data_IF_973529652060
#
_entry.id   IF_973529652060
#
_cell.length_a   1.000
_cell.length_b   1.000
_cell.length_c   1.000
_cell.angle_alpha   90.00
_cell.angle_beta   90.00
_cell.angle_gamma   90.00
#
_symmetry.space_group_name_H-M   'P 1'
#
loop_
_entity.id
_entity.type
_entity.pdbx_description
1 polymer ?
#
# COMPACT_ATOMS: atom_id res chain seq x y z
N UNK A 1 -4.52 31.55 -5.95
CA UNK A 1 -4.09 30.93 -5.18
C UNK A 1 -4.92 29.44 -5.18
N UNK A 2 -5.78 29.39 -5.57
CA UNK A 2 -6.54 27.92 -5.36
C UNK A 2 -5.97 26.89 -7.26
N UNK A 3 -5.47 27.81 -7.94
CA UNK A 3 -4.87 27.08 -9.02
C UNK A 3 -3.33 26.41 -8.60
N UNK A 4 -2.58 27.52 -7.75
CA UNK A 4 -0.90 26.89 -7.10
C UNK A 4 -1.18 26.03 -5.80
N UNK A 5 -2.61 25.61 -5.38
CA UNK A 5 -2.92 24.71 -4.47
C UNK A 5 -3.40 23.59 -5.24
N UNK A 6 -4.24 22.96 -6.13
CA UNK A 6 -4.51 22.34 -7.38
C UNK A 6 -3.61 21.69 -7.66
N UNK A 7 -2.26 22.13 -8.27
CA UNK A 7 -1.46 21.96 -9.01
C UNK A 7 -0.41 21.15 -8.07
N UNK A 8 -0.15 21.77 -6.99
CA UNK A 8 0.99 21.04 -6.00
C UNK A 8 0.10 19.73 -5.33
N UNK A 9 -0.98 19.84 -5.58
CA UNK A 9 -2.08 18.21 -5.25
C UNK A 9 -1.65 17.66 -6.26
N UNK A 10 -1.76 17.94 -7.60
CA UNK A 10 -1.65 17.30 -8.43
C UNK A 10 0.12 16.48 -8.58
N UNK A 11 1.16 17.62 -8.12
CA UNK A 11 2.76 16.99 -8.10
C UNK A 11 2.74 15.67 -7.52
N UNK A 12 1.98 16.26 -5.98
CA UNK A 12 2.39 14.69 -5.01
C UNK A 12 1.44 13.57 -5.22
N UNK A 13 0.91 13.51 -6.01
CA UNK A 13 -0.15 12.94 -6.14
C UNK A 13 0.62 11.78 -7.22
N UNK A 14 1.19 12.22 -8.33
CA UNK A 14 1.73 11.69 -9.24
C UNK A 14 3.23 11.66 -8.92
N UNK A 15 4.27 12.21 -7.74
CA UNK A 15 5.16 11.98 -7.19
C UNK A 15 5.03 10.76 -6.28
N UNK A 16 4.18 10.37 -5.80
CA UNK A 16 3.68 8.84 -5.27
C UNK A 16 2.64 7.85 -5.75
N UNK A 17 2.51 8.19 -7.00
CA UNK A 17 2.09 6.78 -7.89
C UNK A 17 3.84 6.57 -8.39
N UNK A 18 4.39 7.60 -9.11
CA UNK A 18 5.64 7.45 -9.56
C UNK A 18 6.60 6.36 -8.31
N UNK A 19 6.39 6.93 -7.11
CA UNK A 19 7.14 6.12 -5.96
C UNK A 19 6.87 4.67 -6.07
N UNK A 20 5.72 4.64 -6.20
CA UNK A 20 4.75 3.13 -6.08
C UNK A 20 5.87 1.87 -7.27
N UNK A 21 5.69 2.69 -8.47
CA UNK A 21 6.18 2.19 -9.88
C UNK A 21 7.97 2.35 -9.59
N UNK A 22 8.27 2.87 -9.42
CA UNK A 22 9.96 2.87 -9.26
C UNK A 22 10.50 1.79 -7.86
N UNK A 23 9.40 1.68 -6.68
CA UNK A 23 9.67 0.60 -6.00
C UNK A 23 9.34 -1.05 -6.86
N UNK A 24 8.45 -0.85 -7.54
CA UNK A 24 8.43 -2.29 -8.65
C UNK A 24 9.25 -2.78 -9.51
N UNK A 25 10.90 -1.63 -9.23
CA UNK A 25 11.37 -2.09 -11.14
C UNK A 25 12.92 -2.08 -9.81
N UNK A 26 13.15 -1.11 -8.64
CA UNK A 26 14.14 -0.86 -8.12
C UNK A 26 14.89 -2.18 -7.33
N UNK A 27 15.69 -3.01 -7.39
CA UNK A 27 16.09 -4.06 -6.17
C UNK A 27 15.90 -4.31 -5.01
N UNK A 28 15.07 -4.42 -4.37
CA UNK A 28 14.66 -3.96 -3.06
C UNK A 28 14.54 -5.56 -2.24
N UNK A 29 15.13 -5.75 -0.94
CA UNK A 29 14.15 -7.62 0.09
C UNK A 29 12.62 -7.30 -0.38
N UNK A 30 12.37 -8.79 -0.62
CA UNK A 30 11.17 -8.85 -0.71
C UNK A 30 10.86 -8.39 -0.07
N UNK A 31 8.99 -7.88 -0.78
CA UNK A 31 7.87 -6.56 0.37
C UNK A 31 8.48 -6.05 0.62
N UNK A 32 9.61 -5.30 0.82
CA UNK A 32 10.71 -4.30 1.62
C UNK A 32 9.30 -2.77 0.31
N UNK A 33 8.51 -2.17 0.84
CA UNK A 33 8.16 -1.18 -0.59
C UNK A 33 7.24 -0.04 0.26
N UNK A 34 7.05 1.12 -0.03
CA UNK A 34 6.48 2.01 0.30
C UNK A 34 4.43 1.21 -0.06
N UNK A 35 4.52 0.56 -0.81
CA UNK A 35 3.16 0.32 -1.87
C UNK A 35 1.94 0.22 -0.40
N UNK A 36 2.20 -0.38 0.96
CA UNK A 36 0.67 -0.49 1.47
C UNK A 36 0.89 0.81 2.13
N UNK A 37 1.49 1.42 2.98
CA UNK A 37 1.51 3.12 3.19
C UNK A 37 0.89 3.64 2.11
N UNK A 38 1.66 3.71 1.02
CA UNK A 38 0.84 4.75 0.36
C UNK A 38 -0.80 4.13 -0.28
N UNK A 39 -1.16 2.97 -0.50
CA UNK A 39 -2.37 2.46 -0.81
C UNK A 39 -2.96 3.03 0.44
N UNK A 40 -2.65 3.62 1.54
CA UNK A 40 -3.15 3.92 3.06
C UNK A 40 -3.66 5.24 2.63
N UNK A 41 -2.27 6.12 2.33
CA UNK A 41 -2.54 7.53 2.81
C UNK A 41 -3.03 8.50 1.03
N UNK A 42 -2.94 7.83 0.40
CA UNK A 42 -3.11 8.76 -0.71
C UNK A 42 -4.81 8.70 -0.77
N UNK A 43 -5.59 7.78 -0.88
CA UNK A 43 -6.92 7.68 -0.50
C UNK A 43 -7.69 8.52 1.14
N UNK A 44 -6.29 8.92 1.70
CA UNK A 44 -6.63 9.69 3.01
C UNK A 44 -6.43 11.41 2.39
N UNK A 45 -5.90 11.54 1.49
CA UNK A 45 -5.36 12.55 1.08
C UNK A 45 -6.43 13.09 -0.08
N UNK A 46 -6.92 12.08 -1.14
CA UNK A 46 -7.27 12.71 -2.38
C UNK A 46 -8.33 11.82 -2.44
N UNK A 47 -9.45 11.09 -1.23
CA UNK A 47 -10.25 10.08 -1.59
C UNK A 47 -10.21 8.90 -2.33
N UNK A 48 -11.42 8.60 -2.04
CA UNK A 48 -11.47 7.00 -2.46
C UNK A 48 -11.14 6.80 -3.86
N UNK A 49 -11.30 7.79 -4.73
CA UNK A 49 -11.57 7.91 -6.49
C UNK A 49 -9.94 7.53 -6.78
N UNK A 50 -8.92 7.96 -5.99
CA UNK A 50 -7.14 7.38 -6.14
C UNK A 50 -6.48 5.81 -5.75
N UNK A 51 -7.79 5.15 -5.52
CA UNK A 51 -7.69 3.81 -5.21
C UNK A 51 -7.39 2.78 -6.99
N UNK A 52 -8.47 3.42 -8.13
CA UNK A 52 -8.40 3.47 -9.37
C UNK A 52 -6.73 3.42 -9.48
N UNK A 53 -6.17 4.87 -9.70
CA UNK A 53 -4.84 4.41 -10.04
C UNK A 53 -3.28 4.07 -9.14
N UNK A 54 -3.67 3.45 -8.23
CA UNK A 54 -2.78 2.76 -7.60
C UNK A 54 -3.05 1.20 -8.04
N UNK A 55 -4.02 0.95 -8.56
CA UNK A 55 -3.98 -0.08 -8.54
C UNK A 55 -3.68 -0.27 -10.51
N UNK A 56 -3.98 0.78 -11.13
CA UNK A 56 -3.24 1.18 -12.56
C UNK A 56 -1.91 1.22 -12.56
N UNK A 57 -1.29 1.97 -11.14
CA UNK A 57 0.39 1.39 -11.41
C UNK A 57 0.62 0.15 -11.50
N UNK A 58 0.02 -0.56 -10.61
CA UNK A 58 0.51 -2.14 -10.16
C UNK A 58 0.30 -2.76 -11.80
N UNK A 59 -0.97 -2.68 -11.99
CA UNK A 59 -1.33 -3.08 -13.46
C UNK A 59 -0.47 -2.69 -14.78
N UNK A 60 0.08 -1.54 -14.72
CA UNK A 60 0.92 -1.16 -15.80
C UNK A 60 2.34 -1.49 -15.50
N UNK A 61 3.43 -2.09 -14.24
CA UNK A 61 4.42 -2.82 -13.91
C UNK A 61 4.10 -4.33 -13.69
N UNK A 62 2.64 -5.16 -13.56
CA UNK A 62 2.38 -6.34 -13.71
C UNK A 62 2.51 -6.57 -15.16
N UNK A 63 2.05 -5.66 -15.95
CA UNK A 63 2.06 -6.20 -17.42
C UNK A 63 3.59 -6.15 -18.25
N UNK A 64 4.78 -5.53 -17.53
CA UNK A 64 6.03 -5.24 -17.98
C UNK A 64 6.71 -6.66 -17.04
N UNK A 65 6.55 -7.03 -15.97
CA UNK A 65 6.91 -7.96 -15.34
C UNK A 65 6.20 -9.49 -15.73
N UNK A 66 5.09 -8.98 -16.14
CA UNK A 66 4.56 -10.12 -16.54
C UNK A 66 3.25 -10.90 -15.71
N UNK A 67 2.08 -11.15 -16.29
CA UNK A 67 0.59 -11.34 -15.78
C UNK A 67 0.95 -12.85 -14.41
N UNK A 68 0.51 -12.96 -13.38
CA UNK A 68 0.82 -14.05 -12.41
C UNK A 68 -0.63 -13.99 -11.85
N UNK A 69 -0.85 -15.34 -11.61
CA UNK A 69 -2.04 -15.68 -11.00
C UNK A 69 -2.44 -15.04 -9.59
N UNK A 70 -1.60 -14.35 -8.69
CA UNK A 70 -2.24 -13.90 -7.53
C UNK A 70 -2.55 -12.42 -8.23
N UNK A 71 -3.18 -11.78 -9.39
CA UNK A 71 -3.45 -10.27 -9.24
C UNK A 71 -4.38 -9.64 -8.30
N UNK A 72 -5.22 -10.98 -8.78
CA UNK A 72 -6.71 -10.25 -7.79
C UNK A 72 -6.48 -10.28 -6.36
N UNK A 73 -5.98 -11.18 -5.88
CA UNK A 73 -5.32 -10.98 -3.86
C UNK A 73 -4.50 -10.12 -3.70
N UNK A 74 -3.55 -9.26 -4.54
CA UNK A 74 -2.89 -8.28 -4.32
C UNK A 74 -3.42 -7.11 -4.45
N UNK A 75 -4.27 -7.02 -5.89
CA UNK A 75 -4.75 -5.90 -6.22
C UNK A 75 -6.07 -5.50 -5.23
N UNK A 76 -6.90 -6.62 -4.65
CA UNK A 76 -8.14 -6.73 -3.85
C UNK A 76 -7.25 -5.91 -2.47
N UNK A 77 -6.64 -6.49 -2.04
CA UNK A 77 -6.00 -6.11 -0.67
C UNK A 77 -5.55 -4.70 -0.12
N UNK A 78 -4.26 -4.16 -2.01
CA UNK A 78 -4.52 -2.83 -1.82
C UNK A 78 -5.46 -1.82 -2.03
N UNK A 79 -6.70 -2.79 -2.58
CA UNK A 79 -7.73 -1.81 -2.56
C UNK A 79 -8.80 -1.68 -1.01
N UNK A 80 -8.42 -2.47 -0.59
CA UNK A 80 -9.25 -2.75 0.91
C UNK A 80 -8.81 -1.69 1.86
N UNK A 81 -6.94 -2.06 1.67
CA UNK A 81 -6.11 -0.98 2.47
C UNK A 81 -6.63 0.78 2.32
N UNK A 82 -6.61 0.56 0.86
CA UNK A 82 -7.55 2.32 0.54
C UNK A 82 -9.03 2.31 1.26
N UNK A 83 -9.68 1.84 0.70
CA UNK A 83 -10.96 1.46 1.69
C UNK A 83 -10.94 2.00 3.43
N UNK A 84 -10.20 1.02 4.18
CA UNK A 84 -9.88 1.41 5.52
C UNK A 84 -9.38 3.01 5.79
N UNK A 85 -8.87 3.62 4.79
CA UNK A 85 -8.03 4.66 5.63
C UNK A 85 -9.11 6.16 5.35
N UNK A 86 -10.76 6.18 5.52
CA UNK A 86 -11.41 6.92 6.06
C UNK A 86 -10.98 6.93 7.58
N UNK A 87 -10.44 5.64 8.14
CA UNK A 87 -10.77 5.63 9.53
C UNK A 87 -9.31 6.27 10.34
N UNK A 88 -8.55 6.90 9.49
CA UNK A 88 -7.30 7.33 9.60
C UNK A 88 -7.36 9.00 10.18
N UNK A 89 -7.98 9.24 11.35
CA UNK A 89 -8.50 10.46 12.19
C UNK A 89 -7.04 11.55 12.73
N UNK A 90 -6.73 10.55 13.59
CA UNK A 90 -5.29 11.25 13.93
C UNK A 90 -4.05 10.20 13.70
N UNK A 91 -2.93 10.49 14.29
CA UNK A 91 -1.85 9.74 14.22
C UNK A 91 -1.62 8.30 14.70
N UNK A 92 -2.86 8.21 15.67
CA UNK A 92 -2.71 6.77 16.44
C UNK A 92 -3.50 5.92 15.62
N UNK A 93 -4.23 6.55 14.74
CA UNK A 93 -5.78 5.74 13.92
C UNK A 93 -4.99 5.37 13.17
N UNK A 94 -4.00 6.19 12.05
CA UNK A 94 -3.45 6.09 11.07
C UNK A 94 -2.44 5.23 10.87
N UNK A 95 -1.47 5.45 11.65
CA UNK A 95 -0.45 4.32 11.99
C UNK A 95 -1.01 3.14 12.44
N UNK A 96 -1.97 2.67 13.61
CA UNK A 96 -2.59 1.32 13.35
C UNK A 96 -3.35 1.26 12.38
N UNK A 97 -4.10 1.90 11.50
CA UNK A 97 -4.40 1.17 10.46
C UNK A 97 -3.22 1.05 9.19
N UNK A 98 -2.19 1.48 9.38
CA UNK A 98 -1.53 0.76 7.83
C UNK A 98 -1.02 -0.32 8.55
N UNK A 99 -0.55 -0.30 10.02
CA UNK A 99 -0.29 -1.77 10.41
C UNK A 99 -1.15 -3.03 10.46
N UNK A 100 -2.53 -2.83 10.28
CA UNK A 100 -3.75 -3.56 10.08
C UNK A 100 -3.90 -3.53 8.27
N UNK A 101 -2.86 -2.45 7.89
CA UNK A 101 -3.13 -2.92 6.39
C UNK A 101 -1.90 -3.73 5.93
N UNK A 102 -1.08 -4.16 6.48
CA UNK A 102 0.08 -4.79 6.11
C UNK A 102 -0.38 -6.27 6.75
N UNK A 103 -1.34 -6.57 7.84
CA UNK A 103 -1.85 -7.93 8.28
C UNK A 103 -2.78 -8.13 7.03
N UNK A 104 -3.30 -7.30 6.40
CA UNK A 104 -4.70 -7.74 5.51
C UNK A 104 -4.06 -7.94 4.46
N UNK A 105 -2.62 -7.27 4.11
CA UNK A 105 -2.01 -7.91 2.89
C UNK A 105 -1.26 -9.03 3.14
N UNK A 106 -0.82 -9.50 4.33
CA UNK A 106 -0.31 -10.35 4.30
C UNK A 106 -1.11 -11.65 4.52
N UNK A 107 -2.28 -11.44 5.28
CA UNK A 107 -3.40 -12.71 4.93
C UNK A 107 -4.18 -13.09 3.80
N UNK A 108 -5.01 -11.83 3.00
CA UNK A 108 -5.02 -12.16 1.73
C UNK A 108 -4.13 -12.58 0.71
N UNK A 109 -3.10 -12.06 0.60
CA UNK A 109 -2.01 -12.33 -0.60
C UNK A 109 -1.57 -13.40 -0.23
N UNK A 110 -1.81 -14.27 0.77
CA UNK A 110 -0.94 -15.97 1.19
C UNK A 110 -2.15 -16.47 1.20
N UNK A 111 -3.27 -16.14 1.61
CA UNK A 111 -4.53 -17.18 0.70
C UNK A 111 -4.58 -17.29 -0.59
N UNK A 112 -4.04 -16.26 -1.07
CA UNK A 112 -4.24 -16.51 -2.66
C UNK A 112 -3.11 -17.44 -3.28
N UNK A 113 -1.99 -17.17 -2.89
CA UNK A 113 -0.92 -18.42 -3.02
C UNK A 113 -1.13 -19.64 -2.71
N UNK A 114 -2.28 -19.72 -1.36
CA UNK A 114 -2.54 -21.02 -0.94
C UNK A 114 -3.80 -21.40 -2.25
N UNK A 115 -4.58 -21.04 -2.45
CA UNK A 115 -5.81 -21.14 -3.03
C UNK A 115 -5.01 -21.30 -4.40
N UNK A 116 -4.47 -20.58 -5.20
CA UNK A 116 -4.67 -20.11 -6.67
C UNK A 116 -2.78 -20.96 -7.35
N UNK A 117 -1.77 -20.86 -6.56
CA UNK A 117 -0.77 -21.54 -6.59
C UNK A 117 -0.63 -23.10 -6.45
N UNK A 118 0.93 -23.46 -7.34
CA UNK A 118 0.73 -24.90 -6.94
C UNK A 118 1.83 -25.64 -6.16
N UNK A 119 2.27 -24.66 -5.12
CA UNK A 119 3.39 -24.65 -4.25
C UNK A 119 2.99 -25.41 -3.01
N UNK A 120 1.58 -25.24 -2.47
CA UNK A 120 1.17 -25.75 -1.16
C UNK A 120 -0.11 -26.66 -2.15
N UNK A 121 0.36 -27.68 -1.35
CA UNK A 121 -1.27 -28.53 -1.17
C UNK A 121 -2.99 -27.97 -0.64
N UNK A 122 -4.19 -27.97 -1.35
CA UNK A 122 -4.75 -27.25 -0.94
C UNK A 122 -5.39 -28.21 0.41
N UNK A 123 -5.45 -28.45 1.44
CA UNK A 123 -4.96 -28.58 3.15
C UNK A 123 -4.89 -28.35 4.08
N UNK A 124 -5.37 -28.31 5.01
CA UNK A 124 -5.33 -27.35 5.94
C UNK A 124 -3.55 -26.98 6.67
N UNK A 125 -3.07 -28.24 6.79
CA UNK A 125 -1.42 -28.51 6.30
C UNK A 125 -0.85 -27.71 5.60
N UNK A 126 -1.19 -27.41 4.33
CA UNK A 126 -0.89 -26.80 3.13
C UNK A 126 -0.89 -25.36 3.47
N UNK A 127 -2.00 -24.98 3.89
CA UNK A 127 -2.16 -23.38 4.50
C UNK A 127 -1.49 -23.31 5.41
N UNK A 128 -1.68 -24.12 6.90
CA UNK A 128 -0.59 -23.43 8.02
C UNK A 128 1.05 -23.21 7.42
N UNK A 129 1.35 -24.14 6.45
CA UNK A 129 2.41 -24.59 5.95
C UNK A 129 2.93 -23.00 4.91
N UNK A 130 2.46 -22.51 4.60
CA UNK A 130 2.14 -21.27 3.64
C UNK A 130 2.14 -20.12 4.08
N UNK A 131 1.65 -19.85 5.19
CA UNK A 131 1.28 -18.52 6.51
C UNK A 131 3.09 -18.91 6.60
N UNK A 132 3.13 -19.77 7.63
CA UNK A 132 4.61 -19.80 8.30
C UNK A 132 5.75 -19.46 7.08
N UNK A 133 6.12 -19.51 5.87
CA UNK A 133 6.52 -19.75 4.91
C UNK A 133 6.92 -18.71 4.55
N UNK A 134 5.50 -17.56 4.70
CA UNK A 134 5.36 -16.23 4.23
C UNK A 134 6.03 -15.11 5.48
N UNK A 135 5.98 -15.60 6.72
CA UNK A 135 6.32 -15.15 7.91
C UNK A 135 7.99 -14.14 7.61
N UNK A 136 8.94 -14.44 6.62
CA UNK A 136 10.30 -13.50 6.54
C UNK A 136 9.35 -12.64 6.01
N UNK A 137 8.83 -12.67 4.59
CA UNK A 137 8.28 -11.48 3.37
C UNK A 137 7.03 -10.71 4.63
N UNK A 138 6.64 -11.16 5.38
CA UNK A 138 5.77 -10.24 6.51
C UNK A 138 5.99 -9.15 7.60
N UNK A 139 8.11 -9.96 7.64
CA UNK A 139 8.58 -9.15 8.45
C UNK A 139 8.75 -8.11 7.13
N UNK A 140 9.40 -8.19 6.20
CA UNK A 140 9.63 -6.69 5.54
C UNK A 140 8.53 -5.99 4.82
N UNK A 141 6.96 -6.95 5.18
CA UNK A 141 6.68 -5.86 5.05
C UNK A 141 5.72 -4.85 5.79
N UNK A 142 5.83 -4.94 6.95
CA UNK A 142 5.79 -4.60 8.46
C UNK A 142 6.84 -3.64 8.65
N UNK A 143 7.99 -4.07 8.47
CA UNK A 143 9.45 -2.75 8.42
C UNK A 143 9.18 -1.54 8.13
N UNK A 144 8.67 -2.02 6.06
CA UNK A 144 8.45 -1.25 5.33
C UNK A 144 7.60 -0.36 5.44
N UNK A 145 6.50 -0.94 6.12
CA UNK A 145 4.89 -0.21 6.27
C UNK A 145 5.49 0.88 7.26
N UNK A 146 6.32 0.46 8.71
CA UNK A 146 6.61 1.37 9.67
C UNK A 146 7.26 2.50 9.22
N UNK A 147 8.22 2.23 8.99
CA UNK A 147 9.42 3.14 8.09
C UNK A 147 8.87 4.02 7.20
N UNK A 148 8.06 3.68 5.89
CA UNK A 148 7.06 4.64 4.98
C UNK A 148 6.22 5.60 5.72
N UNK A 149 5.24 4.92 6.80
CA UNK A 149 4.16 5.42 7.16
C UNK A 149 4.71 6.57 8.15
N UNK A 150 6.14 6.31 9.27
CA UNK A 150 6.65 7.66 10.14
C UNK A 150 7.09 8.40 8.95
N UNK A 151 7.60 8.46 7.84
CA UNK A 151 7.82 9.32 6.57
C UNK A 151 7.36 10.08 6.40
N UNK A 152 5.93 9.36 6.13
CA UNK A 152 5.08 10.18 5.70
C UNK A 152 4.30 11.12 6.58
N UNK A 153 4.35 10.47 7.86
CA UNK A 153 3.60 11.44 9.14
C UNK A 153 4.65 12.62 8.71
N UNK A 154 5.79 12.33 9.20
CA UNK A 154 7.01 12.95 9.53
C UNK A 154 6.99 14.38 8.74
N UNK A 155 7.16 13.96 6.78
CA UNK A 155 7.13 14.91 5.64
C UNK A 155 5.84 15.49 5.81
N UNK A 156 4.42 15.13 5.70
CA UNK A 156 2.86 15.45 5.82
C UNK A 156 2.94 16.43 6.93
N UNK A 157 3.02 15.80 7.52
CA UNK A 157 2.20 16.29 9.50
C UNK A 157 3.18 17.20 9.77
N UNK A 158 4.58 17.47 9.45
CA UNK A 158 5.46 18.06 10.22
C UNK A 158 5.02 20.05 9.68
N UNK A 159 5.21 21.07 10.60
CA UNK A 159 5.70 21.84 10.56
C UNK A 159 5.59 22.60 9.08
N UNK A 160 6.47 21.79 8.41
CA UNK A 160 7.60 22.35 7.28
C UNK A 160 6.89 22.01 5.82
N UNK A 161 5.61 21.36 6.37
CA UNK A 161 4.64 21.17 4.48
C UNK A 161 3.03 21.11 5.34
N UNK A 162 3.14 22.46 5.56
CA UNK A 162 1.70 23.01 5.46
C UNK A 162 0.61 22.99 4.49
N UNK A 163 1.05 22.20 3.40
CA UNK A 163 0.13 21.45 2.32
C UNK A 163 -1.09 20.91 2.55
N UNK A 164 -1.16 19.73 3.11
CA UNK A 164 -1.93 18.56 3.72
C UNK A 164 -2.82 18.97 4.59
N UNK A 165 -2.30 19.47 5.58
CA UNK A 165 -3.66 19.74 6.85
C UNK A 165 -4.66 20.30 6.31
N UNK A 166 -4.08 21.09 4.97
CA UNK A 166 -5.46 22.15 4.15
C UNK A 166 -6.56 20.99 3.25
N UNK A 167 -5.82 19.89 2.78
CA UNK A 167 -6.84 18.62 2.45
C UNK A 167 -7.62 17.49 2.95
N UNK A 168 -6.95 17.37 4.18
CA UNK A 168 -7.94 17.14 5.14
C UNK A 168 -9.12 17.82 5.89
N UNK A 169 -8.98 19.53 5.84
CA UNK A 169 -9.63 20.43 6.47
C UNK A 169 -11.31 20.34 5.68
N UNK A 170 -11.54 19.23 5.49
CA UNK A 170 -13.11 19.25 4.70
C UNK A 170 -14.20 19.64 5.61
#
# INVERSE_FOLDING_TARGET
MKLKKTLNGLYLFLGCVGVILLFRIIPHPPNFTPVIALSFYLPLFFGLWSIPFIILAFATTDYFIGFHHLLIWTWGSLSIIGMISKYGMNFYSRFGMCMIGSLLFFVISNFGVWLTGSLYEITINGLITCYIMAIPFFTNTLLSTIIFCLLIEFLVFSKYFNFVPQLLKK
#
